data_IF_695486784280
#
_entry.id   IF_695486784280
#
_cell.length_a   1.000
_cell.length_b   1.000
_cell.length_c   1.000
_cell.angle_alpha   90.00
_cell.angle_beta   90.00
_cell.angle_gamma   90.00
#
_symmetry.space_group_name_H-M   'P 1'
#
loop_
_entity.id
_entity.type
_entity.pdbx_description
1 polymer ?
#
# COMPACT_ATOMS: atom_id res chain seq x y z
N UNK A 1 55.43 28.79 22.79
CA UNK A 1 54.21 28.90 21.84
C UNK A 1 53.64 27.21 21.61
N UNK A 2 54.15 26.41 21.35
CA UNK A 2 53.22 25.10 20.69
C UNK A 2 52.49 24.55 21.57
N UNK A 3 53.12 24.34 23.05
CA UNK A 3 52.27 23.67 24.57
C UNK A 3 50.56 24.07 24.07
N UNK A 4 50.84 25.53 23.82
CA UNK A 4 49.28 26.36 24.36
C UNK A 4 48.10 25.71 22.82
N UNK A 5 48.62 25.71 22.06
CA UNK A 5 48.17 25.00 21.44
C UNK A 5 47.34 23.26 21.53
N UNK A 6 48.30 22.03 22.12
CA UNK A 6 48.03 21.25 22.38
C UNK A 6 46.71 21.89 23.60
N UNK A 7 46.51 22.18 24.40
CA UNK A 7 45.84 22.36 25.76
C UNK A 7 44.34 22.83 24.88
N UNK A 8 44.73 23.92 23.76
CA UNK A 8 43.35 24.12 23.08
C UNK A 8 42.58 23.16 22.21
N UNK A 9 43.98 21.98 21.63
CA UNK A 9 42.53 21.00 20.88
C UNK A 9 42.21 19.91 21.62
N UNK A 10 42.81 20.17 22.87
CA UNK A 10 42.36 18.74 23.61
C UNK A 10 40.99 19.35 24.33
N UNK A 11 41.02 20.78 24.83
CA UNK A 11 40.02 21.47 25.17
C UNK A 11 38.52 21.21 24.30
N UNK A 12 38.72 21.57 22.87
CA UNK A 12 38.12 21.58 21.94
C UNK A 12 37.14 19.91 21.81
N UNK A 13 38.08 19.04 21.77
CA UNK A 13 37.51 17.55 21.74
C UNK A 13 36.63 17.50 22.84
N UNK A 14 37.06 17.75 24.43
CA UNK A 14 36.38 17.25 24.88
C UNK A 14 34.89 18.01 25.28
N UNK A 15 34.78 18.99 24.76
CA UNK A 15 33.53 19.98 24.40
C UNK A 15 32.67 19.54 23.51
N UNK A 16 33.35 18.76 22.45
CA UNK A 16 31.93 18.39 21.28
C UNK A 16 31.93 17.26 22.14
N UNK A 17 32.30 16.11 22.69
CA UNK A 17 31.76 14.93 23.24
C UNK A 17 30.63 14.88 24.64
N UNK A 18 30.51 16.03 24.37
CA UNK A 18 29.11 16.75 26.17
C UNK A 18 28.52 17.01 24.81
N UNK A 19 28.03 16.74 23.77
CA UNK A 19 26.87 16.35 23.07
C UNK A 19 26.52 15.09 22.75
N UNK A 20 25.76 14.75 24.31
CA UNK A 20 24.91 13.92 24.53
C UNK A 20 23.46 14.04 23.49
N UNK A 21 23.73 13.30 21.89
CA UNK A 21 22.68 13.58 21.62
C UNK A 21 21.79 11.77 22.17
N UNK A 22 21.06 12.30 23.07
CA UNK A 22 19.95 11.64 23.75
C UNK A 22 18.33 11.27 22.27
N UNK A 23 18.88 10.15 21.37
CA UNK A 23 17.95 9.97 20.32
C UNK A 23 17.10 9.58 21.36
N UNK A 24 15.58 9.82 20.65
CA UNK A 24 14.31 9.57 21.56
C UNK A 24 13.56 7.90 21.20
N UNK A 25 13.99 7.40 22.55
CA UNK A 25 13.82 5.84 22.70
C UNK A 25 12.65 5.27 21.90
N UNK A 26 12.51 4.85 21.05
CA UNK A 26 11.46 4.50 20.07
C UNK A 26 10.46 2.93 21.13
N UNK A 27 9.54 3.62 21.91
CA UNK A 27 8.58 3.10 22.73
C UNK A 27 7.22 2.09 21.72
N UNK A 28 8.44 0.66 21.55
CA UNK A 28 7.10 -0.06 20.86
C UNK A 28 6.28 -0.14 22.16
N UNK A 29 4.86 -0.19 21.68
CA UNK A 29 4.12 -0.61 22.89
C UNK A 29 3.10 -1.62 21.54
N UNK A 30 2.21 -2.68 22.56
CA UNK A 30 1.53 -3.51 21.97
C UNK A 30 0.33 -2.75 22.18
N UNK A 31 -0.43 -2.49 21.03
CA UNK A 31 -1.92 -2.41 20.86
C UNK A 31 -2.75 -3.71 20.28
N UNK A 32 -4.09 -3.71 21.18
CA UNK A 32 -4.94 -4.42 20.25
C UNK A 32 -5.46 -3.72 19.73
N UNK A 33 -5.25 -4.26 17.98
CA UNK A 33 -6.35 -3.96 17.21
C UNK A 33 -7.38 -4.86 16.95
N UNK A 34 -8.57 -4.43 16.56
CA UNK A 34 -9.81 -5.14 15.90
C UNK A 34 -9.17 -6.15 14.86
N UNK A 35 -9.26 -7.41 15.07
CA UNK A 35 -9.33 -8.48 14.15
C UNK A 35 -10.28 -8.03 12.86
N UNK A 36 -9.87 -8.00 11.33
CA UNK A 36 -10.90 -7.53 10.37
C UNK A 36 -12.13 -9.67 10.05
N UNK A 37 -13.24 -8.66 10.06
CA UNK A 37 -14.44 -9.67 10.27
C UNK A 37 -14.65 -9.30 8.61
N UNK A 38 -14.58 -10.74 7.99
CA UNK A 38 -15.44 -10.12 6.57
C UNK A 38 -17.08 -9.87 6.75
N UNK A 39 -17.32 -9.27 5.75
CA UNK A 39 -18.62 -7.98 6.06
C UNK A 39 -19.62 -9.18 5.30
N UNK A 40 -19.30 -9.92 4.02
CA UNK A 40 -19.62 -11.31 3.48
C UNK A 40 -18.75 -12.08 3.12
N UNK A 41 -19.82 -13.80 3.45
CA UNK A 41 -19.32 -14.73 2.95
C UNK A 41 -19.01 -14.66 1.35
N UNK A 42 -17.45 -15.53 1.30
CA UNK A 42 -17.03 -15.00 -0.11
C UNK A 42 -17.53 -15.95 -1.26
N UNK A 43 -18.86 -16.53 -1.32
CA UNK A 43 -20.11 -17.04 -2.12
C UNK A 43 -21.07 -16.05 -2.25
N UNK A 44 -21.02 -14.68 -1.75
CA UNK A 44 -21.25 -13.53 -2.20
C UNK A 44 -21.02 -12.01 -3.29
N UNK A 45 -19.50 -13.16 -2.90
CA UNK A 45 -18.84 -11.77 -4.22
C UNK A 45 -18.86 -12.66 -5.38
N UNK A 46 -19.10 -11.92 -6.26
CA UNK A 46 -19.03 -11.99 -7.78
C UNK A 46 -18.32 -12.30 -8.29
N UNK A 47 -17.58 -13.43 -9.29
CA UNK A 47 -16.09 -13.52 -10.05
C UNK A 47 -16.49 -12.65 -10.91
N UNK A 48 -15.12 -12.28 -10.79
CA UNK A 48 -14.48 -11.48 -12.21
C UNK A 48 -14.76 -11.78 -13.34
N UNK A 49 -14.84 -11.14 -14.55
CA UNK A 49 -14.97 -12.07 -15.86
C UNK A 49 -13.78 -12.16 -16.47
N UNK A 50 -13.81 -13.28 -17.01
CA UNK A 50 -12.30 -13.42 -17.80
C UNK A 50 -11.39 -12.40 -18.47
N UNK A 51 -10.34 -12.03 -18.59
CA UNK A 51 -9.89 -11.52 -19.13
C UNK A 51 -9.32 -11.84 -20.94
N UNK A 52 -9.76 -11.10 -21.71
CA UNK A 52 -9.46 -11.17 -22.91
C UNK A 52 -8.29 -11.05 -23.82
N UNK A 53 -7.55 -10.45 -23.58
CA UNK A 53 -6.44 -10.12 -24.02
C UNK A 53 -5.61 -11.10 -25.01
N UNK A 54 -6.05 -12.18 -24.23
CA UNK A 54 -4.98 -13.86 -24.86
C UNK A 54 -5.88 -14.56 -26.59
N UNK A 55 -7.24 -13.42 -26.53
CA UNK A 55 -7.71 -14.03 -27.67
C UNK A 55 -7.98 -13.08 -28.78
N UNK A 56 -7.24 -11.52 -28.63
CA UNK A 56 -7.17 -10.48 -29.19
C UNK A 56 -6.29 -11.01 -30.61
N UNK A 57 -6.31 -10.56 -31.78
CA UNK A 57 -5.64 -10.62 -32.88
C UNK A 57 -4.83 -9.40 -33.23
N UNK A 58 -5.60 -7.87 -32.88
CA UNK A 58 -5.12 -7.32 -33.50
C UNK A 58 -6.02 -6.78 -34.64
N UNK A 59 -7.04 -7.39 -35.03
CA UNK A 59 -8.14 -7.33 -36.07
C UNK A 59 -8.65 -6.31 -35.27
N UNK A 60 -9.12 -5.29 -35.54
CA UNK A 60 -9.99 -4.07 -34.99
C UNK A 60 -12.04 -4.92 -35.40
N UNK A 61 -11.90 -5.33 -36.79
CA UNK A 61 -13.35 -5.80 -36.90
C UNK A 61 -13.13 -7.27 -36.49
N UNK A 62 -12.56 -7.84 -36.17
CA UNK A 62 -12.28 -9.53 -35.51
C UNK A 62 -12.73 -8.77 -33.97
N UNK A 63 -11.50 -8.15 -33.25
CA UNK A 63 -11.45 -8.32 -31.82
C UNK A 63 -12.58 -7.47 -31.15
N UNK A 64 -13.17 -6.53 -32.00
CA UNK A 64 -14.56 -5.69 -31.34
C UNK A 64 -15.47 -6.54 -31.21
N UNK A 65 -15.56 -7.65 -31.72
CA UNK A 65 -16.76 -8.57 -31.25
C UNK A 65 -16.40 -9.62 -29.87
N UNK A 66 -15.09 -9.47 -29.55
CA UNK A 66 -14.67 -9.83 -28.36
C UNK A 66 -14.84 -8.64 -27.42
N UNK A 67 -14.37 -7.94 -27.46
CA UNK A 67 -14.02 -6.45 -26.53
C UNK A 67 -15.76 -6.38 -26.14
N UNK A 68 -16.43 -6.25 -26.69
CA UNK A 68 -18.16 -5.51 -26.83
C UNK A 68 -18.50 -6.49 -25.40
N UNK A 69 -18.78 -7.92 -25.68
CA UNK A 69 -19.74 -8.54 -24.96
C UNK A 69 -18.97 -8.63 -23.26
N UNK A 70 -17.58 -8.61 -23.58
CA UNK A 70 -16.63 -8.54 -22.05
C UNK A 70 -16.63 -7.31 -21.26
N UNK A 71 -17.12 -6.10 -22.08
CA UNK A 71 -17.22 -4.85 -21.28
C UNK A 71 -18.56 -4.71 -21.01
N UNK A 72 -19.88 -5.28 -21.30
CA UNK A 72 -20.63 -5.41 -20.81
C UNK A 72 -20.73 -6.83 -19.94
N UNK A 73 -20.42 -7.81 -19.67
CA UNK A 73 -19.42 -8.42 -18.12
C UNK A 73 -19.50 -7.57 -17.35
N UNK A 74 -18.16 -6.75 -17.64
CA UNK A 74 -17.60 -6.34 -16.80
C UNK A 74 -18.36 -4.59 -15.97
N UNK A 75 -18.90 -4.23 -16.81
CA UNK A 75 -20.29 -3.33 -16.33
C UNK A 75 -21.45 -4.41 -15.41
N UNK A 76 -21.56 -4.91 -15.69
CA UNK A 76 -22.48 -5.93 -14.48
C UNK A 76 -21.53 -6.06 -13.52
N UNK A 77 -20.46 -7.28 -13.70
CA UNK A 77 -19.98 -7.45 -12.59
C UNK A 77 -19.57 -6.05 -11.52
N UNK A 78 -19.16 -4.94 -11.58
CA UNK A 78 -19.02 -3.74 -11.57
C UNK A 78 -19.88 -3.79 -10.39
N UNK A 79 -21.51 -3.47 -10.95
CA UNK A 79 -22.78 -2.75 -10.61
C UNK A 79 -23.01 -4.28 -9.32
N UNK A 80 -22.70 -5.39 -9.32
CA UNK A 80 -22.47 -6.40 -8.37
C UNK A 80 -21.71 -6.12 -7.31
N UNK A 81 -20.36 -5.68 -7.76
CA UNK A 81 -19.46 -5.64 -6.75
C UNK A 81 -19.79 -4.56 -5.80
N UNK A 82 -20.30 -3.00 -6.84
CA UNK A 82 -20.75 -2.23 -6.02
C UNK A 82 -21.92 -2.10 -4.76
N UNK A 83 -23.13 -2.78 -4.96
CA UNK A 83 -24.12 -3.53 -4.22
C UNK A 83 -23.54 -4.16 -3.58
N UNK A 84 -22.19 -5.48 -3.27
CA UNK A 84 -22.16 -6.08 -2.29
C UNK A 84 -21.14 -5.36 -1.42
N UNK A 85 -20.15 -4.00 -2.11
CA UNK A 85 -19.21 -3.06 -0.44
C UNK A 85 -20.50 -2.01 -0.25
N UNK A 86 -21.69 -1.56 -0.95
CA UNK A 86 -22.85 -1.16 -0.55
C UNK A 86 -23.09 -1.62 0.70
N UNK A 87 -23.86 -3.31 0.45
CA UNK A 87 -23.90 -3.79 2.03
C UNK A 87 -23.02 -4.05 3.16
N UNK A 88 -21.66 -3.54 2.66
CA UNK A 88 -21.23 -3.96 3.84
C UNK A 88 -20.56 -2.71 4.64
N UNK A 89 -21.06 -1.44 3.89
CA UNK A 89 -20.55 -0.46 4.48
C UNK A 89 -22.14 0.16 5.58
N UNK A 90 -23.20 -0.57 5.19
CA UNK A 90 -24.14 -0.26 5.96
C UNK A 90 -24.57 -0.97 7.30
#
# INVERSE_FOLDING_TARGET
MRTFHRVLIVGALVALSACRHDQPAVEVRSVEVPVAVPCLPADRIPDEPPLVAPHLTGDPAHDIAIIAPSALLLRDWGRQMHAALVACAD
#
